data_IF_151192865246
#
_entry.id   IF_151192865246
#
_cell.length_a   1.000
_cell.length_b   1.000
_cell.length_c   1.000
_cell.angle_alpha   90.00
_cell.angle_beta   90.00
_cell.angle_gamma   90.00
#
_symmetry.space_group_name_H-M   'P 1'
#
loop_
_entity.id
_entity.type
_entity.pdbx_description
1 polymer ?
#
# COMPACT_ATOMS: atom_id res chain seq x y z
N UNK A 1 -18.39 7.52 -9.87
CA UNK A 1 -17.82 6.16 -10.21
C UNK A 1 -16.52 6.05 -8.58
N UNK A 2 -16.46 5.34 -7.60
CA UNK A 2 -15.83 5.47 -6.42
C UNK A 2 -14.33 5.57 -6.85
N UNK A 3 -13.27 6.19 -6.52
CA UNK A 3 -12.06 6.59 -6.91
C UNK A 3 -11.52 5.86 -6.36
N UNK A 4 -9.80 5.15 -6.46
CA UNK A 4 -9.29 4.16 -5.39
C UNK A 4 -8.17 4.19 -5.96
N UNK A 5 -6.87 4.05 -5.45
CA UNK A 5 -5.53 3.97 -5.81
C UNK A 5 -4.93 2.61 -4.99
N UNK A 6 -4.02 1.86 -5.56
CA UNK A 6 -3.90 0.10 -5.80
C UNK A 6 -1.98 0.91 -5.44
N UNK A 7 -1.60 0.60 -4.41
CA UNK A 7 -0.17 0.79 -3.72
C UNK A 7 0.94 -0.55 -3.09
N UNK A 8 1.99 -0.77 -2.82
CA UNK A 8 2.17 -1.49 -1.98
C UNK A 8 2.94 -1.28 -0.56
N UNK A 9 3.38 -1.80 0.25
CA UNK A 9 3.64 -1.62 1.47
C UNK A 9 5.11 -1.87 1.58
N UNK A 10 5.97 -1.47 2.23
CA UNK A 10 7.76 -1.29 2.11
C UNK A 10 7.84 -2.54 2.65
N UNK A 11 7.13 -3.90 2.67
CA UNK A 11 6.90 -5.34 3.02
C UNK A 11 6.25 -5.82 1.22
N UNK A 12 6.27 -4.99 0.34
CA UNK A 12 5.56 -5.53 -0.94
C UNK A 12 4.22 -5.95 -0.92
N UNK A 13 3.54 -6.00 0.16
CA UNK A 13 2.23 -5.98 0.64
C UNK A 13 1.46 -5.05 -0.08
N UNK A 14 0.06 -5.52 -1.09
CA UNK A 14 -0.58 -5.04 -2.10
C UNK A 14 -1.56 -4.08 -1.30
N UNK A 15 -1.85 -2.87 -0.74
CA UNK A 15 -2.73 -1.80 -0.42
C UNK A 15 -3.36 -1.16 -1.55
N UNK A 16 -5.21 -1.34 -1.13
CA UNK A 16 -6.02 -0.20 -1.95
C UNK A 16 -6.36 0.95 -0.83
N UNK A 17 -6.14 2.12 -1.31
CA UNK A 17 -6.83 3.38 -0.72
C UNK A 17 -7.75 4.00 -1.52
N UNK A 18 -8.85 4.05 -0.40
CA UNK A 18 -10.00 4.41 -0.79
C UNK A 18 -10.76 5.69 0.23
N UNK A 19 -10.78 6.64 0.01
CA UNK A 19 -11.24 8.16 0.73
C UNK A 19 -10.71 7.91 2.00
N UNK A 20 -9.35 8.18 2.29
CA UNK A 20 -8.81 8.35 3.25
C UNK A 20 -8.45 7.16 3.95
N UNK A 21 -8.82 5.53 3.57
CA UNK A 21 -8.85 4.51 4.13
C UNK A 21 -7.67 4.07 3.66
N UNK A 22 -7.15 3.14 4.69
CA UNK A 22 -6.37 1.58 3.73
C UNK A 22 -6.86 -0.01 3.88
N UNK A 23 -6.60 -0.22 3.15
CA UNK A 23 -7.29 -1.79 3.05
C UNK A 23 -6.10 -2.53 2.39
N UNK A 24 -5.82 -3.91 2.83
CA UNK A 24 -5.27 -5.29 2.80
C UNK A 24 -6.19 -6.21 2.10
N UNK A 25 -4.95 -7.21 1.41
CA UNK A 25 -6.06 -8.16 0.81
C UNK A 25 -6.21 -9.19 1.95
N UNK A 26 -7.68 -9.33 1.80
CA UNK A 26 -8.43 -10.41 3.20
C UNK A 26 -8.21 -11.83 1.94
N UNK A 27 -8.77 -11.69 1.01
CA UNK A 27 -8.38 -13.29 0.22
C UNK A 27 -9.24 -12.55 -1.46
N UNK A 28 -8.20 -13.68 -2.19
CA UNK A 28 -8.62 -13.16 -3.28
C UNK A 28 -9.64 -14.79 -3.99
N UNK A 29 -10.36 -14.28 -4.94
CA UNK A 29 -11.46 -15.88 -5.35
C UNK A 29 -11.10 -15.81 -7.30
N UNK A 30 -12.00 -16.02 -8.15
CA UNK A 30 -11.48 -16.24 -9.78
C UNK A 30 -12.59 -14.75 -10.00
N UNK A 31 -13.76 -14.19 -8.92
CA UNK A 31 -14.48 -13.37 -9.74
C UNK A 31 -13.87 -11.91 -8.97
N UNK A 32 -13.26 -11.81 -7.75
CA UNK A 32 -13.41 -10.76 -6.72
C UNK A 32 -12.18 -10.62 -6.09
N UNK A 33 -11.78 -10.08 -5.50
CA UNK A 33 -10.52 -9.49 -4.00
C UNK A 33 -11.42 -8.67 -3.67
N UNK A 34 -10.89 -9.53 -2.19
CA UNK A 34 -12.01 -8.86 -1.03
C UNK A 34 -10.76 -8.11 0.05
N UNK A 35 -10.95 -6.83 -0.05
CA UNK A 35 -9.97 -6.14 0.85
C UNK A 35 -10.30 -6.10 2.32
N UNK A 36 -9.79 -6.20 3.30
CA UNK A 36 -10.37 -5.50 4.55
C UNK A 36 -9.37 -4.52 5.07
N UNK A 37 -10.06 -3.54 6.01
CA UNK A 37 -9.59 -2.57 6.45
C UNK A 37 -8.62 -2.87 7.25
N UNK A 38 -7.22 -2.20 6.96
CA UNK A 38 -5.64 -2.30 7.64
C UNK A 38 -6.00 -2.21 9.04
N UNK A 39 -6.96 -1.70 9.54
CA UNK A 39 -7.02 -1.76 11.41
C UNK A 39 -8.38 -2.97 11.52
N UNK A 40 -8.64 -4.11 10.72
CA UNK A 40 -9.45 -5.07 11.00
C UNK A 40 -8.63 -6.49 12.44
N UNK A 41 -7.68 -6.10 12.46
CA UNK A 41 -7.21 -6.80 13.41
C UNK A 41 -6.85 -6.03 14.86
N UNK A 42 -6.30 -4.97 14.77
CA UNK A 42 -6.14 -3.84 15.56
C UNK A 42 -7.20 -3.61 16.28
N UNK A 43 -8.00 -2.80 16.00
CA UNK A 43 -9.13 -2.25 15.93
C UNK A 43 -10.45 -2.96 15.82
N UNK A 44 -10.89 -3.79 15.32
CA UNK A 44 -11.76 -5.04 15.05
C UNK A 44 -12.48 -4.06 14.20
N UNK A 45 -11.94 -3.42 13.10
CA UNK A 45 -12.59 -2.63 12.01
C UNK A 45 -13.49 -3.59 10.96
N UNK A 46 -14.55 -3.96 10.69
CA UNK A 46 -15.59 -4.59 10.13
C UNK A 46 -15.57 -4.00 8.84
N UNK A 47 -15.07 -3.12 8.27
CA UNK A 47 -15.01 -2.94 7.21
C UNK A 47 -14.48 -3.41 5.75
N UNK A 48 -15.09 -3.42 5.00
CA UNK A 48 -14.60 -4.61 3.64
C UNK A 48 -15.04 -3.72 2.19
N UNK A 49 -13.97 -4.17 1.07
CA UNK A 49 -14.13 -3.67 0.22
C UNK A 49 -13.97 -4.48 -0.97
N UNK A 50 -14.86 -4.69 -2.12
CA UNK A 50 -14.63 -5.73 -3.18
C UNK A 50 -14.63 -5.32 -4.91
N UNK A 51 -13.30 -5.67 -5.35
CA UNK A 51 -12.58 -4.84 -6.97
C UNK A 51 -12.87 -6.48 -7.87
N UNK A 52 -13.15 -6.01 -8.80
CA UNK A 52 -12.85 -6.85 -9.95
C UNK A 52 -11.29 -7.96 -9.74
N UNK A 53 -10.81 -8.43 -10.92
CA UNK A 53 -9.94 -9.92 -10.45
C UNK A 53 -8.75 -8.51 -10.79
N UNK A 54 -8.75 -7.95 -11.85
CA UNK A 54 -7.56 -7.04 -12.21
C UNK A 54 -7.73 -5.50 -11.49
N UNK A 55 -8.76 -5.35 -9.73
CA UNK A 55 -8.37 -4.12 -9.67
C UNK A 55 -8.47 -2.97 -10.37
N UNK A 56 -9.83 -3.13 -11.22
CA UNK A 56 -9.90 -1.76 -11.58
C UNK A 56 -11.26 -0.95 -11.48
N UNK A 57 -12.43 -1.68 -10.87
CA UNK A 57 -13.51 -1.05 -10.32
C UNK A 57 -13.68 -1.32 -8.98
N UNK A 58 -14.07 -0.69 -8.33
CA UNK A 58 -15.45 -1.13 -7.01
C UNK A 58 -16.35 -1.45 -7.32
N UNK A 59 -16.46 -3.01 -6.76
CA UNK A 59 -17.94 -3.94 -7.21
C UNK A 59 -19.16 -3.47 -5.36
N UNK A 60 -18.22 -3.46 -4.30
CA UNK A 60 -19.30 -3.45 -3.15
C UNK A 60 -17.84 -2.29 -2.37
N UNK A 61 -18.76 -1.79 -1.40
CA UNK A 61 -18.01 -0.52 -0.30
C UNK A 61 -19.25 -0.72 0.92
N UNK A 62 -18.65 -1.11 2.22
CA UNK A 62 -19.67 -0.78 3.10
C UNK A 62 -19.34 0.37 3.63
N UNK A 63 -17.90 0.89 3.98
CA UNK A 63 -17.63 2.57 4.35
C UNK A 63 -17.69 2.30 6.04
N UNK A 64 -18.16 1.54 6.78
CA UNK A 64 -18.30 1.59 7.79
C UNK A 64 -17.10 1.15 8.91
N UNK A 65 -16.48 2.25 9.11
CA UNK A 65 -15.28 2.27 9.80
C UNK A 65 -15.22 2.47 10.86
N UNK A 66 -15.16 2.15 12.39
CA UNK A 66 -15.15 2.35 14.17
C UNK A 66 -13.73 3.63 13.86
N UNK A 67 -12.77 3.82 13.29
CA UNK A 67 -11.77 4.44 13.58
C UNK A 67 -11.74 5.94 12.52
N UNK A 68 -11.16 7.08 12.74
CA UNK A 68 -10.74 7.82 11.88
C UNK A 68 -10.20 7.46 10.77
N UNK A 69 -10.15 8.34 9.22
CA UNK A 69 -9.21 8.17 8.32
C UNK A 69 -7.62 8.24 9.01
N UNK A 70 -6.98 7.13 7.87
CA UNK A 70 -5.34 7.03 7.87
C UNK A 70 -4.91 7.62 6.88
N UNK A 71 -5.82 9.06 6.71
CA UNK A 71 -4.79 9.80 5.69
C UNK A 71 -3.45 10.20 5.71
N UNK A 72 -2.93 10.51 6.53
CA UNK A 72 -1.57 11.30 6.65
C UNK A 72 -0.72 10.19 6.21
N UNK A 73 -1.18 8.68 6.87
CA UNK A 73 -0.30 7.47 6.58
C UNK A 73 0.09 6.93 5.13
N UNK A 74 -1.05 7.42 4.55
CA UNK A 74 -1.33 7.06 3.20
C UNK A 74 -0.72 8.34 2.27
N UNK A 75 -0.58 9.26 2.62
CA UNK A 75 -0.42 9.83 1.49
C UNK A 75 1.49 9.78 1.38
N UNK A 76 2.21 9.46 3.04
CA UNK A 76 3.63 9.41 2.99
C UNK A 76 3.84 8.27 1.93
N UNK A 77 3.14 7.29 1.60
CA UNK A 77 3.49 5.67 0.83
C UNK A 77 3.21 6.28 -0.55
N UNK A 78 1.95 6.93 -1.14
CA UNK A 78 2.22 7.56 -2.48
C UNK A 78 3.28 8.32 -2.66
N UNK A 79 4.16 9.07 -1.70
CA UNK A 79 5.59 9.97 -2.05
C UNK A 79 6.10 8.85 -2.29
N UNK A 80 6.65 7.72 -1.30
CA UNK A 80 8.01 6.40 -1.56
C UNK A 80 7.87 6.03 -2.91
N UNK A 81 6.53 6.04 -3.43
CA UNK A 81 6.67 4.89 -4.79
C UNK A 81 6.81 5.71 -5.80
N UNK A 82 7.26 7.11 -5.54
CA UNK A 82 7.98 8.38 -6.45
C UNK A 82 9.42 8.69 -6.82
N UNK A 83 10.45 7.84 -5.50
CA UNK A 83 11.77 7.73 -5.37
C UNK A 83 11.95 6.44 -7.09
N UNK A 84 12.12 6.99 -8.06
CA UNK A 84 12.38 6.03 -9.21
C UNK A 84 14.26 5.29 -8.87
N UNK A 85 13.71 4.34 -8.87
CA UNK A 85 15.22 3.28 -8.44
C UNK A 85 16.02 3.98 -9.76
N UNK A 86 16.66 4.82 -8.99
CA UNK A 86 17.97 5.17 -9.20
C UNK A 86 19.06 4.07 -8.83
N UNK A 87 18.77 3.42 -8.52
CA UNK A 87 19.88 2.30 -7.67
C UNK A 87 21.32 1.96 -8.98
N UNK A 88 21.92 3.48 -9.06
CA UNK A 88 23.39 3.50 -9.44
C UNK A 88 24.19 2.32 -8.53
N UNK A 89 24.60 1.33 -9.07
CA UNK A 89 25.58 -0.07 -8.67
C UNK A 89 26.85 0.80 -7.98
N UNK A 90 27.34 1.14 -7.34
CA UNK A 90 28.00 1.71 -6.07
C UNK A 90 28.74 -0.04 -5.81
N UNK A 91 29.15 -1.06 -6.74
CA UNK A 91 30.13 -1.92 -6.08
C UNK A 91 31.72 -1.19 -6.30
N UNK A 92 31.68 -0.13 -5.56
CA UNK A 92 33.28 0.30 -4.61
C UNK A 92 33.08 -0.17 -3.05
N UNK A 93 34.34 -1.20 -2.65
CA UNK A 93 34.55 -1.50 -1.36
C UNK A 93 35.00 -0.52 -0.22
N UNK A 94 34.48 -0.27 0.40
CA UNK A 94 35.12 0.92 1.48
C UNK A 94 36.22 0.81 1.80
N UNK A 95 36.72 -0.37 1.13
CA UNK A 95 38.49 -0.45 1.50
C UNK A 95 39.45 0.60 0.39
N UNK A 96 38.54 1.03 -0.68
CA UNK A 96 39.15 2.13 -1.56
C UNK A 96 39.25 3.06 -1.26
N UNK A 97 38.37 4.68 -0.22
CA UNK A 97 38.29 5.17 0.28
C UNK A 97 39.63 5.86 1.17
N UNK A 98 40.37 4.87 1.61
CA UNK A 98 41.33 5.60 2.98
C UNK A 98 42.48 5.25 1.60
N UNK A 99 42.85 5.03 0.95
CA UNK A 99 44.45 5.12 -0.04
C UNK A 99 44.37 6.57 -1.08
N UNK A 100 43.54 7.16 -0.66
CA UNK A 100 44.06 8.33 -1.10
C UNK A 100 43.86 10.07 -0.38
N UNK A 101 44.15 9.77 0.67
CA UNK A 101 44.75 10.38 2.04
C UNK A 101 45.77 10.65 2.40
N UNK A 102 46.83 9.42 1.70
CA UNK A 102 48.02 9.77 2.37
C UNK A 102 49.08 9.45 0.58
#
# INVERSE_FOLDING_TARGET
MSTFRLSTTQRNKSLLLCKGFSYTIDKTTNDKIYWKCEFARTLECKDRIHTDPINTIILHQNNNHNHLENAVSNEFQLFEEKIPDGAVNYNESTQTIIDNCL
#
